data_IF_011138965327
#
_entry.id   IF_011138965327
#
_cell.length_a   1.000
_cell.length_b   1.000
_cell.length_c   1.000
_cell.angle_alpha   90.00
_cell.angle_beta   90.00
_cell.angle_gamma   90.00
#
_symmetry.space_group_name_H-M   'P 1'
#
loop_
_entity.id
_entity.type
_entity.pdbx_description
1 polymer ?
#
# COMPACT_ATOMS: atom_id res chain seq x y z
N UNK A 1 38.30 -4.21 1.50
CA UNK A 1 37.77 -5.66 0.61
C UNK A 1 37.77 -4.78 -0.58
N UNK A 2 38.29 -5.98 -1.89
CA UNK A 2 38.42 -5.60 -3.20
C UNK A 2 37.35 -5.46 -3.49
N UNK A 3 37.63 -4.18 -4.79
CA UNK A 3 35.77 -3.66 -5.22
C UNK A 3 35.32 -4.95 -5.98
N UNK A 4 36.04 -6.17 -6.68
CA UNK A 4 35.72 -7.36 -7.16
C UNK A 4 34.45 -7.77 -5.86
N UNK A 5 35.32 -8.00 -4.77
CA UNK A 5 34.04 -8.89 -3.66
C UNK A 5 33.09 -8.04 -3.58
N UNK A 6 33.02 -6.44 -3.44
CA UNK A 6 32.06 -5.62 -3.19
C UNK A 6 30.81 -6.09 -4.03
N UNK A 7 31.20 -5.98 -5.60
CA UNK A 7 30.20 -6.29 -6.50
C UNK A 7 29.90 -7.82 -6.69
N UNK A 8 30.31 -8.21 -6.22
CA UNK A 8 29.76 -10.15 -6.52
C UNK A 8 28.92 -9.83 -5.06
N UNK A 9 29.08 -9.49 -4.00
CA UNK A 9 27.92 -9.92 -3.08
C UNK A 9 26.91 -8.82 -3.49
N UNK A 10 26.97 -7.29 -3.81
CA UNK A 10 26.03 -6.35 -4.67
C UNK A 10 25.46 -7.70 -5.26
N UNK A 11 25.35 -8.42 -6.94
CA UNK A 11 25.39 -8.94 -7.16
C UNK A 11 23.77 -10.16 -6.60
N UNK A 12 24.93 -10.37 -5.58
CA UNK A 12 23.73 -11.38 -4.64
C UNK A 12 22.65 -10.73 -3.94
N UNK A 13 23.03 -9.89 -3.39
CA UNK A 13 21.95 -9.08 -2.70
C UNK A 13 20.57 -8.52 -3.55
N UNK A 14 21.10 -8.34 -5.00
CA UNK A 14 20.26 -7.65 -5.89
C UNK A 14 19.46 -9.07 -6.49
N UNK A 15 20.37 -9.80 -6.80
CA UNK A 15 19.28 -11.29 -7.82
C UNK A 15 19.35 -12.54 -7.23
N UNK A 16 20.40 -12.56 -6.23
CA UNK A 16 21.17 -13.98 -5.56
C UNK A 16 21.76 -14.77 -6.79
N UNK A 17 21.10 -16.46 -6.34
CA UNK A 17 22.29 -16.77 -7.43
C UNK A 17 21.14 -17.31 -8.98
N UNK A 18 20.39 -16.60 -9.28
CA UNK A 18 19.96 -16.27 -10.85
C UNK A 18 20.94 -16.17 -11.62
N UNK A 19 21.55 -16.76 -13.16
CA UNK A 19 20.19 -17.40 -13.68
C UNK A 19 19.86 -18.86 -13.10
N UNK A 20 21.52 -19.01 -12.31
CA UNK A 20 21.91 -20.81 -12.03
C UNK A 20 21.30 -20.92 -10.94
N UNK A 21 20.29 -20.57 -10.14
CA UNK A 21 18.98 -21.00 -9.30
C UNK A 21 18.05 -20.19 -9.14
N UNK A 22 17.37 -20.18 -8.10
CA UNK A 22 16.44 -19.20 -7.53
C UNK A 22 16.37 -17.68 -7.88
N UNK A 23 15.19 -17.19 -7.97
CA UNK A 23 15.24 -16.00 -8.01
C UNK A 23 15.47 -15.45 -6.12
N UNK A 24 16.18 -14.57 -5.41
CA UNK A 24 16.47 -13.97 -4.23
C UNK A 24 16.49 -12.59 -4.27
N UNK A 25 16.96 -12.18 -3.12
CA UNK A 25 17.56 -10.59 -2.68
C UNK A 25 16.24 -10.18 -3.12
N UNK A 26 16.54 -8.65 -3.09
CA UNK A 26 16.16 -7.34 -3.74
C UNK A 26 14.80 -7.88 -4.70
N UNK A 27 15.28 -8.15 -5.99
CA UNK A 27 14.34 -8.73 -7.03
C UNK A 27 12.81 -9.65 -6.48
N UNK A 28 13.70 -10.43 -5.57
CA UNK A 28 12.29 -11.52 -4.73
C UNK A 28 11.59 -10.28 -4.24
N UNK A 29 12.27 -9.55 -3.84
CA UNK A 29 11.63 -8.74 -2.07
C UNK A 29 10.48 -7.22 -3.52
N UNK A 30 11.22 -7.02 -4.17
CA UNK A 30 10.12 -6.10 -5.05
C UNK A 30 9.19 -7.09 -5.85
N UNK A 31 9.45 -8.69 -6.52
CA UNK A 31 8.14 -8.88 -6.93
C UNK A 31 7.24 -9.46 -5.92
N UNK A 32 7.59 -10.37 -4.63
CA UNK A 32 6.50 -10.39 -3.72
C UNK A 32 6.05 -8.94 -3.67
N UNK A 33 6.35 -7.53 -2.88
CA UNK A 33 5.48 -6.84 -2.86
C UNK A 33 4.69 -6.05 -3.84
N UNK A 34 5.00 -6.29 -5.07
CA UNK A 34 4.28 -5.96 -6.21
C UNK A 34 3.30 -6.66 -6.20
N UNK A 35 2.95 -8.15 -6.22
CA UNK A 35 2.35 -8.85 -5.79
C UNK A 35 1.46 -8.24 -5.16
N UNK A 36 1.66 -8.37 -3.86
CA UNK A 36 0.94 -8.21 -2.66
C UNK A 36 0.35 -6.76 -2.45
N UNK A 37 1.20 -5.44 -3.09
CA UNK A 37 0.38 -4.33 -3.54
C UNK A 37 -0.62 -4.12 -4.30
N UNK A 38 -0.69 -5.03 -5.47
CA UNK A 38 -2.14 -4.71 -6.52
C UNK A 38 -2.97 -5.71 -5.75
N UNK A 39 -2.69 -7.09 -5.55
CA UNK A 39 -3.88 -8.15 -4.52
C UNK A 39 -4.52 -7.08 -3.75
N UNK A 40 -3.54 -6.49 -2.58
CA UNK A 40 -3.76 -5.49 -1.56
C UNK A 40 -5.04 -4.83 -2.01
N UNK A 41 -4.13 -3.67 -2.90
CA UNK A 41 -5.60 -2.46 -3.95
C UNK A 41 -6.16 -3.00 -4.04
N UNK A 42 -6.68 -4.24 -5.11
CA UNK A 42 -7.79 -4.65 -5.84
C UNK A 42 -8.29 -5.09 -5.10
N UNK A 43 -8.07 -5.87 -3.61
CA UNK A 43 -9.45 -6.18 -2.62
C UNK A 43 -9.62 -5.37 -1.57
N UNK A 44 -8.69 -4.57 -1.19
CA UNK A 44 -9.01 -3.24 -0.66
C UNK A 44 -10.03 -2.76 -0.69
N UNK A 45 -9.47 -2.01 -2.35
CA UNK A 45 -11.37 -0.88 -2.65
C UNK A 45 -12.31 -1.89 -3.37
N UNK A 46 -12.10 -3.26 -3.18
CA UNK A 46 -13.07 -4.13 -3.94
C UNK A 46 -14.23 -3.80 -2.35
N UNK A 47 -13.50 -4.26 -1.20
CA UNK A 47 -14.06 -4.55 -0.19
C UNK A 47 -14.80 -2.89 0.29
N UNK A 48 -14.00 -1.75 0.44
CA UNK A 48 -14.30 -0.32 0.58
C UNK A 48 -16.40 0.32 -0.31
N UNK A 49 -16.11 -0.42 -1.40
CA UNK A 49 -16.56 -0.40 -2.48
C UNK A 49 -18.27 -1.21 -1.97
N UNK A 50 -17.61 -2.71 -1.62
CA UNK A 50 -18.79 -3.34 -1.65
C UNK A 50 -19.62 -2.44 0.70
N UNK A 51 -18.85 -2.53 1.23
CA UNK A 51 -19.22 -1.83 2.30
C UNK A 51 -20.11 -0.45 2.03
N UNK A 52 -19.71 0.68 1.20
CA UNK A 52 -20.71 1.18 0.96
C UNK A 52 -21.95 1.32 0.13
N UNK A 53 -21.97 0.18 -0.46
CA UNK A 53 -23.49 -0.67 -1.29
C UNK A 53 -23.97 -1.44 0.22
N UNK A 54 -23.25 -2.27 0.50
CA UNK A 54 -24.50 -2.77 1.99
C UNK A 54 -24.77 -1.94 3.01
N UNK A 55 -23.90 -0.68 3.38
CA UNK A 55 -24.41 0.04 4.17
C UNK A 55 -25.67 0.99 3.55
N UNK A 56 -26.17 1.16 2.34
CA UNK A 56 -27.05 1.71 1.86
C UNK A 56 -28.14 0.47 1.36
N UNK A 57 -28.00 -0.71 2.04
CA UNK A 57 -29.31 -1.30 2.17
C UNK A 57 -29.65 -1.73 3.53
N UNK A 58 -30.52 -1.55 3.70
CA UNK A 58 -30.79 -1.51 5.52
C UNK A 58 -31.04 -3.03 5.68
N UNK A 59 -31.46 -4.04 4.72
CA UNK A 59 -31.58 -5.87 5.05
C UNK A 59 -30.08 -5.97 5.23
N UNK A 60 -29.26 -5.58 5.07
CA UNK A 60 -27.53 -6.10 4.47
C UNK A 60 -26.11 -5.66 5.77
N UNK A 61 -27.04 -4.41 6.02
CA UNK A 61 -26.23 -3.65 7.46
C UNK A 61 -25.58 -4.30 7.81
N UNK A 62 -26.06 -5.99 8.55
CA UNK A 62 -25.28 -6.82 9.14
C UNK A 62 -24.16 -7.71 8.71
N UNK A 63 -24.38 -7.64 7.34
CA UNK A 63 -23.30 -8.27 6.66
C UNK A 63 -22.35 -7.17 6.24
N UNK A 64 -22.43 -5.51 6.13
CA UNK A 64 -21.03 -4.76 5.99
C UNK A 64 -21.01 -4.50 7.66
N UNK A 65 -21.37 -4.77 8.61
CA UNK A 65 -20.80 -4.77 10.05
C UNK A 65 -19.73 -6.06 10.57
N UNK A 66 -20.22 -7.23 9.67
CA UNK A 66 -19.74 -8.80 9.72
C UNK A 66 -18.17 -8.00 9.20
N UNK A 67 -18.27 -8.17 7.39
CA UNK A 67 -17.08 -7.32 6.74
C UNK A 67 -15.75 -6.45 7.49
N UNK A 68 -16.88 -5.61 8.48
CA UNK A 68 -16.39 -4.62 8.70
C UNK A 68 -15.12 -4.66 9.73
N UNK A 69 -15.93 -5.92 11.11
CA UNK A 69 -15.09 -6.72 11.35
C UNK A 69 -13.88 -7.52 11.44
N UNK A 70 -14.19 -8.32 10.57
CA UNK A 70 -13.28 -9.11 9.82
C UNK A 70 -12.23 -8.25 9.90
N UNK A 71 -12.20 -7.44 8.57
CA UNK A 71 -11.00 -6.53 8.30
C UNK A 71 -10.58 -5.65 9.44
N UNK A 72 -11.51 -4.97 10.65
CA UNK A 72 -10.60 -4.48 11.78
C UNK A 72 -9.73 -5.55 12.35
N UNK A 73 -10.08 -7.48 12.22
CA UNK A 73 -9.24 -8.19 13.23
C UNK A 73 -7.78 -8.81 12.46
N UNK A 74 -8.19 -8.01 10.83
CA UNK A 74 -6.23 -8.67 10.02
C UNK A 74 -6.12 -7.54 10.13
N UNK A 75 -6.55 -6.35 10.86
CA UNK A 75 -5.51 -4.83 10.92
C UNK A 75 -4.92 -5.45 12.61
N UNK A 76 -5.43 -5.58 13.08
CA UNK A 76 -5.47 -6.11 14.97
C UNK A 76 -4.24 -7.30 15.05
N UNK A 77 -4.02 -8.17 13.88
CA UNK A 77 -3.45 -9.45 14.58
C UNK A 77 -1.58 -9.16 13.39
N UNK A 78 -0.83 -9.02 14.03
CA UNK A 78 0.32 -8.78 13.52
C UNK A 78 0.81 -9.70 12.72
N UNK A 79 1.33 -9.30 11.46
CA UNK A 79 1.51 -9.46 9.75
C UNK A 79 2.55 -10.83 10.55
N UNK A 80 3.65 -10.55 10.85
CA UNK A 80 4.25 -11.84 11.40
C UNK A 80 3.37 -13.35 11.55
N UNK A 81 2.45 -12.70 12.42
CA UNK A 81 1.86 -14.11 13.28
C UNK A 81 0.85 -14.80 12.01
N UNK A 82 0.39 -13.64 11.59
CA UNK A 82 -0.40 -14.01 10.10
C UNK A 82 0.47 -14.95 9.19
N UNK A 83 1.57 -14.75 9.17
CA UNK A 83 2.42 -15.08 7.89
C UNK A 83 2.52 -16.61 9.16
N UNK A 84 3.13 -16.69 9.56
CA UNK A 84 3.22 -17.81 10.46
C UNK A 84 2.23 -18.84 10.59
N UNK A 85 1.08 -18.57 11.01
CA UNK A 85 -0.37 -19.24 10.94
C UNK A 85 -0.93 -19.44 9.79
N UNK A 86 -0.43 -19.14 8.54
CA UNK A 86 -0.71 -19.15 6.76
C UNK A 86 0.19 -20.06 6.30
N UNK A 87 1.60 -20.28 6.93
CA UNK A 87 2.54 -21.37 6.39
C UNK A 87 2.35 -22.49 7.06
N UNK A 88 2.46 -22.60 8.61
CA UNK A 88 1.91 -23.82 8.85
C UNK A 88 0.70 -24.38 9.73
N UNK A 89 -0.22 -23.70 10.09
CA UNK A 89 -1.81 -24.28 10.14
C UNK A 89 -2.30 -24.44 9.21
N UNK A 90 -2.38 -23.59 8.38
CA UNK A 90 -3.30 -23.65 6.97
C UNK A 90 -2.73 -25.16 6.26
N UNK A 91 -1.41 -25.30 5.92
CA UNK A 91 -1.56 -26.57 5.29
C UNK A 91 -1.44 -28.16 6.21
N UNK A 92 -1.27 -27.45 7.62
CA UNK A 92 -1.50 -28.84 8.74
C UNK A 92 -3.53 -29.15 8.43
N UNK A 93 -4.12 -28.11 8.55
CA UNK A 93 -5.57 -28.29 8.70
C UNK A 93 -6.06 -28.91 7.08
N UNK A 94 -5.64 -28.39 6.39
CA UNK A 94 -6.20 -28.84 4.78
C UNK A 94 -5.48 -30.04 4.10
N UNK A 95 -4.63 -30.02 4.52
CA UNK A 95 -3.23 -31.37 3.80
C UNK A 95 -3.11 -30.72 2.74
N UNK A 96 -2.59 -29.38 2.14
CA UNK A 96 -2.38 -28.66 0.92
C UNK A 96 -0.57 -28.09 1.53
N UNK A 97 0.20 -28.45 0.27
CA UNK A 97 1.37 -28.10 0.34
C UNK A 97 1.20 -26.34 -0.21
N UNK A 98 1.62 -25.11 0.68
CA UNK A 98 1.90 -23.96 0.20
C UNK A 98 2.82 -23.18 -0.35
N UNK A 99 3.27 -22.79 -1.40
CA UNK A 99 5.08 -22.46 -1.70
C UNK A 99 5.31 -20.97 -0.66
N UNK A 100 6.43 -20.97 0.09
CA UNK A 100 6.37 -19.90 0.94
C UNK A 100 6.31 -18.42 0.48
N UNK A 101 6.71 -18.15 -1.12
CA UNK A 101 6.66 -16.82 -1.56
C UNK A 101 4.72 -16.52 -1.82
N UNK A 102 4.15 -17.75 -2.03
CA UNK A 102 2.54 -17.45 -2.02
C UNK A 102 1.75 -17.53 -1.32
N UNK A 103 2.40 -18.31 0.14
CA UNK A 103 2.26 -17.85 1.57
C UNK A 103 2.58 -15.96 1.98
N UNK A 104 3.76 -15.70 1.63
CA UNK A 104 4.09 -13.79 2.14
C UNK A 104 3.03 -13.11 1.30
N UNK A 105 2.78 -13.08 0.01
CA UNK A 105 2.15 -12.83 -1.05
C UNK A 105 0.60 -12.50 -0.37
N UNK A 106 0.11 -13.55 -0.17
CA UNK A 106 -1.29 -13.74 0.28
C UNK A 106 -1.63 -13.04 1.69
N UNK A 107 -0.57 -13.48 2.49
CA UNK A 107 -0.47 -12.59 4.05
C UNK A 107 -0.52 -11.15 3.86
N UNK A 108 0.52 -10.66 3.21
CA UNK A 108 0.75 -9.22 2.95
C UNK A 108 -0.29 -8.46 2.53
N UNK A 109 -1.24 -9.36 1.54
CA UNK A 109 -2.42 -8.89 0.25
C UNK A 109 -3.73 -9.09 1.31
N UNK A 110 -3.76 -9.86 2.28
CA UNK A 110 -4.60 -9.68 3.14
C UNK A 110 -4.85 -8.55 4.37
N UNK A 111 -3.78 -8.36 4.96
CA UNK A 111 -3.02 -7.11 5.74
C UNK A 111 -3.48 -6.02 4.84
N UNK A 112 -2.63 -5.58 4.21
CA UNK A 112 -3.09 -4.28 3.36
C UNK A 112 -3.85 -4.27 2.86
N UNK A 113 -4.82 -5.15 1.96
CA UNK A 113 -6.01 -4.91 1.71
C UNK A 113 -7.20 -4.58 3.23
N UNK A 114 -6.63 -4.66 3.82
CA UNK A 114 -7.81 -4.33 5.25
C UNK A 114 -7.16 -3.21 5.85
N UNK A 115 -6.36 -2.52 5.46
CA UNK A 115 -5.99 -1.13 5.43
C UNK A 115 -6.25 -0.33 5.20
N UNK A 116 -6.02 -0.94 3.40
CA UNK A 116 -6.42 -0.07 2.10
C UNK A 116 -8.04 0.00 2.07
N UNK A 117 -8.83 -0.93 2.43
CA UNK A 117 -10.12 -0.56 2.61
C UNK A 117 -10.93 0.56 3.46
N UNK A 118 -9.80 0.59 4.73
CA UNK A 118 -10.26 1.64 5.96
C UNK A 118 -9.61 3.17 4.81
N UNK A 119 -8.70 3.56 4.13
CA UNK A 119 -8.09 4.45 3.58
C UNK A 119 -9.10 4.67 2.75
N UNK A 120 -9.97 4.06 1.63
CA UNK A 120 -10.67 4.18 0.99
C UNK A 120 -11.98 4.53 1.56
N UNK A 121 -12.59 3.75 2.23
CA UNK A 121 -14.31 4.52 2.81
C UNK A 121 -13.93 5.98 3.90
N UNK A 122 -12.37 5.70 4.32
CA UNK A 122 -12.52 7.42 4.65
C UNK A 122 -12.21 8.48 3.08
N UNK A 123 -11.68 8.15 1.62
CA UNK A 123 -11.36 8.55 0.86
C UNK A 123 -13.21 9.10 0.44
N UNK A 124 -13.97 7.70 0.24
CA UNK A 124 -15.23 7.79 -0.03
C UNK A 124 -16.21 8.73 0.44
N UNK A 125 -15.75 8.74 1.96
CA UNK A 125 -16.63 10.01 3.08
C UNK A 125 -16.01 11.33 2.62
N UNK A 126 -15.16 11.67 2.38
CA UNK A 126 -14.37 13.12 2.25
C UNK A 126 -14.32 13.88 0.84
N UNK A 127 -15.12 12.61 -0.13
CA UNK A 127 -15.63 13.35 -1.39
C UNK A 127 -17.32 14.26 -1.26
N UNK A 128 -17.67 13.58 -0.43
CA UNK A 128 -18.85 14.80 0.38
C UNK A 128 -20.26 14.24 -0.49
N UNK A 129 -21.22 14.23 0.67
CA UNK A 129 -22.66 14.27 0.09
C UNK A 129 -23.12 14.54 -1.08
N UNK A 130 -22.95 15.99 -1.22
CA UNK A 130 -23.19 17.25 -2.80
C UNK A 130 -22.72 16.27 -4.34
N UNK A 131 -21.87 15.46 -4.18
CA UNK A 131 -21.56 14.94 -5.47
C UNK A 131 -21.93 13.75 -5.52
N UNK A 132 -22.87 13.12 -4.77
CA UNK A 132 -23.38 11.98 -5.09
C UNK A 132 -24.96 12.48 -4.93
N UNK A 133 -25.38 13.10 -4.16
CA UNK A 133 -26.42 13.79 -4.31
C UNK A 133 -27.08 14.56 -5.17
N UNK A 134 -25.88 15.61 -6.22
CA UNK A 134 -26.29 15.87 -7.66
C UNK A 134 -26.20 15.12 -8.43
N UNK A 135 -25.35 14.12 -8.64
CA UNK A 135 -25.07 12.77 -9.78
C UNK A 135 -26.88 12.26 -9.67
N UNK A 136 -27.20 11.85 -8.64
CA UNK A 136 -28.71 11.17 -8.36
C UNK A 136 -29.52 12.17 -8.56
N UNK A 137 -29.78 13.13 -8.72
CA UNK A 137 -31.00 14.32 -9.11
C UNK A 137 -30.53 14.35 -10.62
N UNK A 138 -29.28 14.16 -11.28
CA UNK A 138 -29.54 14.02 -12.65
C UNK A 138 -29.51 12.41 -13.02
N UNK A 139 -30.39 12.03 -12.37
CA UNK A 139 -30.77 10.39 -12.87
C UNK A 139 -29.67 9.18 -12.55
N UNK A 140 -29.10 9.51 -12.50
CA UNK A 140 -27.90 8.57 -12.21
C UNK A 140 -28.20 7.46 -11.32
N UNK A 141 -27.91 6.20 -11.77
CA UNK A 141 -28.30 5.08 -10.58
C UNK A 141 -27.30 4.76 -8.84
N UNK A 142 -27.36 4.77 -8.09
CA UNK A 142 -26.76 4.91 -7.09
C UNK A 142 -25.41 4.24 -7.22
N UNK A 143 -25.26 3.13 -7.94
CA UNK A 143 -23.74 2.14 -8.37
C UNK A 143 -23.00 3.06 -9.25
N UNK A 144 -24.03 4.24 -10.53
CA UNK A 144 -23.61 4.49 -11.74
C UNK A 144 -22.52 5.52 -11.05
N UNK A 145 -23.05 6.54 -10.02
CA UNK A 145 -22.68 7.78 -9.49
C UNK A 145 -21.48 7.27 -8.34
N UNK A 146 -22.02 6.19 -7.70
CA UNK A 146 -20.30 6.04 -6.94
C UNK A 146 -19.23 5.61 -7.82
N UNK A 147 -19.59 4.28 -8.82
CA UNK A 147 -18.06 4.13 -9.58
C UNK A 147 -17.94 5.64 -10.64
N UNK A 148 -18.39 5.91 -11.11
CA UNK A 148 -18.31 7.24 -12.23
C UNK A 148 -17.58 8.45 -11.75
N UNK A 149 -18.49 8.80 -10.43
CA UNK A 149 -17.98 10.06 -9.55
C UNK A 149 -17.56 10.72 -8.88
N UNK A 150 -17.96 9.96 -8.05
CA UNK A 150 -16.97 9.48 -5.79
C UNK A 150 -15.95 8.66 -6.15
N UNK A 151 -15.87 7.55 -6.57
CA UNK A 151 -15.00 6.45 -6.38
C UNK A 151 -13.12 7.02 -7.28
N UNK A 152 -13.20 7.99 -8.48
CA UNK A 152 -12.39 8.91 -9.01
C UNK A 152 -11.80 9.41 -8.19
N UNK A 153 -12.77 10.44 -7.55
CA UNK A 153 -11.92 11.35 -6.58
C UNK A 153 -11.93 11.40 -5.43
N UNK A 154 -12.42 9.72 -4.71
CA UNK A 154 -11.66 9.28 -3.29
C UNK A 154 -10.34 8.85 -3.62
N UNK A 155 -10.04 7.91 -5.03
CA UNK A 155 -9.12 7.34 -5.03
C UNK A 155 -8.26 8.68 -5.30
N UNK A 156 -8.12 9.81 -5.65
CA UNK A 156 -7.25 10.87 -5.82
C UNK A 156 -7.09 11.66 -4.67
N UNK A 157 -7.72 11.51 -3.75
CA UNK A 157 -8.18 11.94 -2.10
C UNK A 157 -6.85 10.81 -0.92
N UNK A 158 -7.11 9.50 -1.43
CA UNK A 158 -6.40 8.34 -0.70
C UNK A 158 -4.60 8.36 -1.06
N UNK A 159 -4.60 8.74 -2.71
CA UNK A 159 -3.56 8.36 -2.91
C UNK A 159 -2.32 7.93 -2.06
N UNK A 160 -1.83 9.21 -1.39
CA UNK A 160 -0.66 9.20 -0.17
C UNK A 160 -1.06 8.22 0.76
N UNK A 161 -2.05 7.88 1.06
CA UNK A 161 -2.49 6.53 2.11
C UNK A 161 -2.10 5.29 1.83
N UNK A 162 -2.45 5.19 0.35
CA UNK A 162 -2.41 3.82 -0.32
C UNK A 162 -0.69 4.09 -0.80
N UNK A 163 0.62 5.21 -0.51
CA UNK A 163 1.00 4.29 -1.16
C UNK A 163 2.38 4.24 0.47
N UNK A 164 2.17 5.08 1.64
CA UNK A 164 2.53 4.63 2.83
C UNK A 164 2.30 2.85 3.05
N UNK A 165 0.77 2.61 2.23
CA UNK A 165 0.46 1.03 3.03
C UNK A 165 1.51 0.07 2.10
N UNK A 166 1.74 0.77 0.81
CA UNK A 166 2.76 -0.15 -0.06
C UNK A 166 4.31 0.26 0.68
N UNK A 167 4.55 0.86 0.66
CA UNK A 167 5.79 1.07 1.20
C UNK A 167 5.79 0.37 2.55
N UNK A 168 4.95 0.63 3.93
CA UNK A 168 4.90 -0.98 4.52
C UNK A 168 4.83 -2.52 4.54
N UNK A 169 4.28 -2.57 3.17
CA UNK A 169 4.17 -4.14 3.05
C UNK A 169 5.36 -4.00 2.19
N UNK A 170 6.36 -3.21 1.30
CA UNK A 170 7.61 -3.66 0.83
C UNK A 170 8.64 -3.77 2.08
N UNK A 171 8.65 -3.49 3.39
CA UNK A 171 8.90 -3.23 4.63
C UNK A 171 8.31 -4.72 4.99
N UNK A 172 7.62 -5.29 5.24
CA UNK A 172 7.12 -5.97 5.65
C UNK A 172 7.27 -7.37 4.82
N UNK A 173 7.95 -7.36 3.77
CA UNK A 173 8.73 -8.53 3.13
C UNK A 173 9.50 -9.12 3.79
N UNK A 174 10.72 -7.87 4.63
CA UNK A 174 11.50 -8.71 5.36
C UNK A 174 11.10 -9.72 6.40
N UNK A 175 10.13 -10.01 6.82
CA UNK A 175 9.35 -10.74 8.21
C UNK A 175 9.43 -12.12 6.87
N UNK A 176 9.07 -12.26 5.46
CA UNK A 176 9.45 -13.37 5.27
C UNK A 176 10.56 -14.74 5.38
N UNK A 177 11.31 -13.98 5.77
CA UNK A 177 13.00 -14.89 6.43
C UNK A 177 11.62 -16.17 7.58
N UNK A 178 10.57 -15.53 8.06
CA UNK A 178 9.92 -17.05 9.10
C UNK A 178 9.61 -18.12 8.59
N UNK A 179 9.14 -18.23 6.96
CA UNK A 179 9.03 -19.06 6.40
C UNK A 179 10.06 -19.60 5.18
N UNK A 180 11.21 -18.82 5.40
CA UNK A 180 12.47 -20.09 4.64
C UNK A 180 12.80 -18.85 3.27
N UNK A 181 11.79 -17.97 3.00
CA UNK A 181 12.12 -16.93 1.61
C UNK A 181 13.48 -16.46 1.73
N UNK A 182 13.90 -16.12 0.70
CA UNK A 182 15.79 -15.60 0.66
C UNK A 182 15.60 -14.41 -0.12
N UNK A 183 14.20 -13.72 0.74
CA UNK A 183 14.47 -12.18 0.06
C UNK A 183 16.21 -11.16 0.67
N UNK A 184 15.80 -9.58 0.16
CA UNK A 184 17.03 -8.98 0.84
C UNK A 184 17.33 -9.18 1.85
N UNK A 185 16.75 -9.15 3.15
CA UNK A 185 17.54 -9.54 4.54
C UNK A 185 17.69 -10.34 4.99
N UNK A 186 17.33 -11.40 4.62
CA UNK A 186 17.77 -12.78 4.69
C UNK A 186 19.12 -13.10 3.79
N UNK A 187 18.97 -12.45 2.50
CA UNK A 187 20.32 -12.37 1.34
C UNK A 187 21.51 -12.24 2.44
N UNK A 188 21.09 -10.70 2.75
CA UNK A 188 21.99 -10.27 3.54
C UNK A 188 22.77 -10.93 4.90
N UNK A 189 21.58 -11.61 6.03
CA UNK A 189 22.21 -12.37 6.88
C UNK A 189 23.19 -13.57 6.31
N UNK A 190 22.98 -14.13 4.92
CA UNK A 190 23.62 -15.09 4.55
C UNK A 190 25.21 -14.43 3.91
N UNK A 191 25.42 -13.15 3.28
CA UNK A 191 26.02 -13.05 3.05
C UNK A 191 26.92 -12.47 4.39
N UNK A 192 26.47 -11.65 5.28
CA UNK A 192 27.32 -11.76 6.60
C UNK A 192 27.57 -12.87 7.15
N UNK A 193 27.00 -13.61 7.21
CA UNK A 193 27.78 -15.33 7.99
C UNK A 193 29.26 -15.56 6.67
N UNK A 194 28.83 -15.09 6.04
CA UNK A 194 29.94 -15.81 5.21
C UNK A 194 31.61 -14.81 4.63
N UNK A 195 30.81 -13.74 5.04
CA UNK A 195 31.95 -12.50 5.34
C UNK A 195 32.68 -12.30 7.12
N UNK A 196 31.42 -12.33 7.57
CA UNK A 196 32.01 -12.16 9.11
C UNK A 196 32.70 -10.71 9.66
N UNK A 197 33.71 -10.61 8.81
CA UNK A 197 34.29 -9.15 9.08
C UNK A 197 33.46 -7.75 8.42
N UNK A 198 32.32 -7.40 7.85
CA UNK A 198 32.06 -6.55 7.59
C UNK A 198 30.33 -6.05 7.75
N UNK A 199 29.88 -6.40 8.87
CA UNK A 199 28.36 -6.65 9.15
C UNK A 199 28.16 -5.19 8.94
N UNK A 200 28.36 -4.06 9.32
CA UNK A 200 27.88 -2.74 9.33
C UNK A 200 28.18 -2.38 7.46
N UNK A 201 28.90 -2.68 6.42
CA UNK A 201 28.56 -2.61 5.20
C UNK A 201 27.86 -3.11 4.61
N UNK A 202 27.31 -5.00 5.07
CA UNK A 202 26.81 -5.30 4.36
C UNK A 202 25.02 -5.05 4.76
N UNK A 203 24.79 -4.70 6.07
CA UNK A 203 23.32 -3.99 6.20
C UNK A 203 23.12 -2.63 5.79
N UNK A 204 23.84 -1.81 5.78
CA UNK A 204 24.68 -0.60 5.45
C UNK A 204 23.79 -0.35 3.93
N UNK A 205 24.25 -1.25 3.09
CA UNK A 205 23.92 -1.27 1.75
C UNK A 205 22.73 -1.67 1.80
N UNK A 206 22.49 -2.65 2.51
CA UNK A 206 20.89 -3.39 2.87
C UNK A 206 19.92 -1.87 2.84
N UNK A 207 19.85 -1.58 3.48
CA UNK A 207 19.22 -0.28 4.37
C UNK A 207 19.00 1.26 3.23
N UNK A 208 20.24 1.31 2.55
CA UNK A 208 20.22 2.10 1.22
C UNK A 208 19.37 1.55 0.05
N UNK A 209 19.44 0.43 0.22
CA UNK A 209 18.49 -0.51 -1.09
C UNK A 209 17.34 -0.65 -0.69
N UNK A 210 16.66 -0.56 0.71
CA UNK A 210 15.50 -0.59 1.13
C UNK A 210 14.64 1.27 1.05
N UNK A 211 15.68 1.77 1.50
CA UNK A 211 15.30 3.46 1.19
C UNK A 211 15.13 3.70 0.26
N UNK A 212 15.57 3.53 -1.31
CA UNK A 212 15.73 3.44 -2.39
C UNK A 212 14.30 3.21 -3.10
N UNK A 213 14.07 1.99 -2.23
CA UNK A 213 12.76 1.24 -3.05
C UNK A 213 11.56 2.28 -2.16
N UNK A 214 11.32 2.39 -0.81
CA UNK A 214 10.57 3.04 -0.54
C UNK A 214 10.58 4.69 -0.97
N UNK A 215 11.66 5.07 -1.07
CA UNK A 215 11.14 6.42 -1.67
C UNK A 215 10.86 6.79 -2.86
N UNK A 216 10.91 5.66 -3.70
CA UNK A 216 10.85 5.69 -5.19
C UNK A 216 9.21 5.34 -4.96
N UNK A 217 8.81 4.75 -4.26
CA UNK A 217 6.99 4.53 -3.74
C UNK A 217 6.56 5.66 -3.58
N UNK A 218 7.27 6.53 -2.50
CA UNK A 218 6.61 7.52 -1.97
C UNK A 218 6.52 8.70 -3.07
N UNK A 219 7.48 9.22 -3.46
CA UNK A 219 7.32 9.56 -4.93
C UNK A 219 5.91 9.62 -5.82
N UNK A 220 5.85 8.41 -6.11
CA UNK A 220 4.82 7.88 -7.22
C UNK A 220 3.31 8.65 -7.31
N UNK A 221 2.83 9.00 -5.41
CA UNK A 221 1.73 9.93 -6.15
C UNK A 221 1.86 11.22 -6.24
N UNK A 222 2.93 11.76 -5.85
CA UNK A 222 3.00 13.35 -6.02
C UNK A 222 3.31 13.58 -7.73
N UNK A 223 4.20 12.43 -8.54
CA UNK A 223 4.14 12.48 -9.80
C UNK A 223 2.35 12.56 -10.09
N UNK A 224 1.80 11.52 -9.61
CA UNK A 224 0.50 11.05 -10.36
C UNK A 224 0.03 12.06 -10.08
N UNK A 225 -0.22 13.08 -9.00
CA UNK A 225 -0.84 14.18 -8.72
C UNK A 225 -0.41 15.46 -9.88
N UNK A 226 1.03 15.60 -10.09
CA UNK A 226 1.36 16.59 -10.98
C UNK A 226 0.91 16.51 -12.16
N UNK A 227 0.49 15.35 -13.01
CA UNK A 227 -0.03 14.93 -14.10
C UNK A 227 -1.51 15.10 -14.49
N UNK A 228 -1.88 15.10 -13.16
CA UNK A 228 -3.54 15.45 -13.47
C UNK A 228 -4.39 16.60 -12.40
N UNK A 229 -2.93 17.16 -12.08
CA UNK A 229 -4.11 18.89 -11.41
C UNK A 229 -3.74 20.38 -12.32
N UNK A 230 -4.76 20.91 -12.99
CA UNK A 230 -4.64 22.43 -13.07
C UNK A 230 -4.35 22.89 -11.66
N UNK A 231 -3.16 23.21 -11.14
CA UNK A 231 -3.28 24.10 -9.90
C UNK A 231 -4.34 24.91 -9.79
N UNK A 232 -5.83 24.57 -9.27
CA UNK A 232 -6.35 25.38 -8.52
C UNK A 232 -5.58 26.30 -7.51
N UNK A 233 -4.66 27.72 -8.07
CA UNK A 233 -3.91 28.19 -7.52
C UNK A 233 -4.68 28.47 -6.06
N UNK A 234 -4.10 28.61 -4.87
CA UNK A 234 -4.00 29.36 -3.57
C UNK A 234 -4.10 30.64 -3.73
N UNK A 235 -3.80 31.35 -5.29
CA UNK A 235 -4.16 32.95 -5.41
C UNK A 235 -5.24 32.81 -5.18
N UNK A 236 -6.50 32.35 -5.69
CA UNK A 236 -7.88 32.66 -4.98
C UNK A 236 -8.14 32.71 -4.00
N UNK A 237 -7.40 31.78 -2.77
CA UNK A 237 -7.98 32.47 -1.16
C UNK A 237 -6.87 33.63 -1.27
N UNK A 238 -5.60 33.95 -1.35
CA UNK A 238 -5.47 35.43 -1.38
C UNK A 238 -5.96 36.19 -2.11
N UNK A 239 -6.67 36.09 -2.76
CA UNK A 239 -7.26 37.09 -3.39
C UNK A 239 -8.37 37.68 -3.20
N UNK A 240 -8.87 36.79 -2.13
CA UNK A 240 -10.05 36.99 -1.14
C UNK A 240 -9.73 37.16 -0.02
N UNK A 241 -8.84 37.13 0.76
CA UNK A 241 -8.10 37.61 1.79
C UNK A 241 -7.43 38.86 1.29
N UNK A 242 -7.22 39.21 0.58
CA UNK A 242 -6.75 40.55 -0.13
C UNK A 242 -7.66 41.58 -0.06
N UNK A 243 -8.97 40.54 -0.67
CA UNK A 243 -10.25 42.14 -1.02
C UNK A 243 -10.76 42.14 0.53
N UNK A 244 -10.97 41.25 1.05
CA UNK A 244 -11.39 41.49 3.08
C UNK A 244 -10.91 42.41 3.39
N UNK A 245 -8.94 42.60 3.41
CA UNK A 245 -8.54 43.53 4.18
C UNK A 245 -8.29 45.02 3.68
N UNK A 246 -9.28 44.92 2.40
CA UNK A 246 -9.66 46.58 1.94
C UNK A 246 -10.24 47.08 3.03
N UNK A 247 -9.74 48.24 3.16
CA UNK A 247 -10.23 49.29 4.28
C UNK A 247 -11.49 50.47 4.02
N UNK A 248 -12.56 50.20 4.67
CA UNK A 248 -13.63 51.21 3.64
C UNK A 248 -13.33 52.32 3.90
N UNK A 249 -12.64 52.77 2.91
CA UNK A 249 -11.80 54.46 3.37
C UNK A 249 -12.29 55.19 1.79
N UNK A 250 -13.01 54.40 1.35
CA UNK A 250 -13.56 55.74 -0.26
C UNK A 250 -15.34 55.26 -0.11
N UNK A 251 -16.44 55.86 1.33
CA UNK A 251 -17.19 56.11 1.16
C UNK A 251 -17.73 56.65 1.52
N UNK A 252 -17.16 58.14 2.03
CA UNK A 252 -17.14 59.48 2.19
C UNK A 252 -16.15 60.34 1.44
N UNK A 253 -17.13 60.79 0.50
CA UNK A 253 -16.70 61.93 -0.42
C UNK A 253 -17.89 62.19 -1.43
#
# INVERSE_FOLDING_TARGET
MTAEAILLHLRYLLVGPYPNGPLSGAALTVWMALLACVAATVVGVGCAVLLDRLEAMPNLRWLARALRGMLATLRAIPVLMLMFWAYFLIPMALGVAVPETATVVTALAAVGAAYIAQSMEAGLRAVGAGQRNAALALGMRPTQALLTIVLPQAWRIMLPSLANQWVSTVKDTSLAYIVGVVELSTAAGQVNSRTVAYPAEVFGAVAVLYFLLCSGIEALPNWLRATSTPQVEMSTWKRFLRWRARPAADAVT
#
